data_IF_310315661848
#
_entry.id   IF_310315661848
#
_cell.length_a   1.000
_cell.length_b   1.000
_cell.length_c   1.000
_cell.angle_alpha   90.00
_cell.angle_beta   90.00
_cell.angle_gamma   90.00
#
_symmetry.space_group_name_H-M   'P 1'
#
loop_
_entity.id
_entity.type
_entity.pdbx_description
1 polymer ?
#
# COMPACT_ATOMS: atom_id res chain seq x y z
N UNK A 1 -16.00 16.15 -7.68
CA UNK A 1 -15.60 17.47 -7.31
C UNK A 1 -14.48 17.17 -6.20
N UNK A 2 -13.31 17.85 -6.39
CA UNK A 2 -12.38 17.32 -4.98
C UNK A 2 -12.99 18.07 -4.43
N UNK A 3 -13.11 17.74 -2.90
CA UNK A 3 -13.39 17.98 -1.72
C UNK A 3 -12.25 19.11 -0.82
N UNK A 4 -12.77 19.57 0.46
CA UNK A 4 -11.82 20.56 1.16
C UNK A 4 -10.46 19.79 1.35
N UNK A 5 -10.06 18.77 0.85
CA UNK A 5 -8.91 17.82 1.48
C UNK A 5 -8.39 17.58 0.41
N UNK A 6 -8.82 17.82 -0.75
CA UNK A 6 -8.34 17.61 -1.92
C UNK A 6 -6.72 18.10 -2.34
N UNK A 7 -5.34 16.99 -2.36
CA UNK A 7 -4.01 17.75 -2.21
C UNK A 7 -3.90 17.51 -0.80
N UNK A 8 -4.53 16.97 0.08
CA UNK A 8 -3.62 16.65 1.33
C UNK A 8 -2.66 15.41 1.24
N UNK A 9 -1.46 15.37 1.35
CA UNK A 9 -0.24 14.52 1.07
C UNK A 9 0.08 14.32 2.56
N UNK A 10 0.18 13.18 3.06
CA UNK A 10 0.89 12.56 4.21
C UNK A 10 1.81 12.05 4.25
N UNK A 11 2.85 11.53 3.43
CA UNK A 11 4.32 11.12 3.22
C UNK A 11 4.63 10.41 4.25
N UNK A 12 4.77 10.37 5.41
CA UNK A 12 5.09 9.80 6.60
C UNK A 12 4.03 8.48 7.48
N UNK A 13 3.03 9.06 6.09
CA UNK A 13 1.33 7.94 7.05
C UNK A 13 1.93 7.04 5.43
N UNK A 14 1.96 7.49 4.48
CA UNK A 14 1.82 6.62 3.04
C UNK A 14 3.43 5.98 3.30
N UNK A 15 4.32 6.11 3.57
CA UNK A 15 5.44 5.53 3.78
C UNK A 15 5.65 4.31 4.89
N UNK A 16 4.65 4.70 6.00
CA UNK A 16 4.70 3.34 7.01
C UNK A 16 3.57 2.47 6.93
N UNK A 17 2.58 2.74 5.35
CA UNK A 17 1.17 2.19 5.26
C UNK A 17 2.03 0.68 3.96
N UNK A 18 2.84 1.62 3.36
CA UNK A 18 3.38 0.72 2.25
C UNK A 18 4.14 0.06 2.66
N UNK A 19 5.02 0.32 4.45
CA UNK A 19 6.27 -0.62 5.13
C UNK A 19 5.28 -1.88 5.56
N UNK A 20 4.43 -1.64 6.25
CA UNK A 20 3.21 -2.66 6.79
C UNK A 20 2.93 -3.06 5.62
N UNK A 21 2.42 -2.66 4.58
CA UNK A 21 1.79 -3.94 3.18
C UNK A 21 2.38 -4.29 2.85
N UNK A 22 3.62 -4.48 2.73
CA UNK A 22 4.80 -5.32 2.59
C UNK A 22 5.16 -6.71 3.22
N UNK A 23 5.19 -6.08 4.55
CA UNK A 23 5.76 -6.83 5.59
C UNK A 23 4.73 -7.63 6.68
N UNK A 24 3.56 -6.79 6.61
CA UNK A 24 2.56 -7.25 7.56
C UNK A 24 1.16 -6.51 7.13
N UNK A 25 0.55 -7.16 5.66
CA UNK A 25 -0.57 -6.53 5.30
C UNK A 25 -1.84 -6.77 5.84
N UNK A 26 -1.82 -7.67 7.14
CA UNK A 26 -2.98 -7.67 7.90
C UNK A 26 -3.25 -6.78 8.71
N UNK A 27 -2.08 -5.76 8.92
CA UNK A 27 -2.10 -4.62 9.58
C UNK A 27 -2.32 -3.08 8.86
N UNK A 28 -2.74 -3.14 7.62
CA UNK A 28 -3.17 -1.85 6.55
C UNK A 28 -4.78 -2.36 6.60
N UNK A 29 -4.60 -3.51 6.29
CA UNK A 29 -6.34 -4.67 5.62
C UNK A 29 -7.23 -4.52 7.21
N UNK A 30 -6.72 -4.24 8.21
CA UNK A 30 -7.76 -4.12 9.65
C UNK A 30 -7.80 -2.84 10.28
N UNK A 31 -7.39 -1.54 9.56
CA UNK A 31 -7.36 -0.06 9.87
C UNK A 31 -8.38 0.64 9.80
N UNK A 32 -9.05 1.02 10.79
CA UNK A 32 -10.64 1.55 10.32
C UNK A 32 -10.07 2.34 9.40
N UNK A 33 -11.52 2.79 8.36
CA UNK A 33 -11.37 3.18 7.23
C UNK A 33 -11.54 5.44 7.78
N UNK A 34 -11.88 5.25 8.66
CA UNK A 34 -12.02 6.66 9.52
C UNK A 34 -10.84 6.63 9.74
N UNK A 35 -9.55 6.19 9.64
CA UNK A 35 -8.52 6.57 10.14
C UNK A 35 -7.68 6.86 8.68
N UNK A 36 -7.91 6.32 8.08
CA UNK A 36 -7.34 6.49 6.20
C UNK A 36 -8.00 7.94 6.11
N UNK A 37 -9.28 8.30 6.11
CA UNK A 37 -10.04 9.11 5.47
C UNK A 37 -9.46 10.23 6.25
N UNK A 38 -8.56 10.52 7.70
CA UNK A 38 -7.82 11.55 8.45
C UNK A 38 -6.55 11.47 8.36
N UNK A 39 -5.43 10.36 7.43
CA UNK A 39 -4.52 10.37 7.13
C UNK A 39 -4.02 10.89 5.93
N UNK A 40 -4.83 9.93 4.47
CA UNK A 40 -4.71 10.21 3.53
C UNK A 40 -5.54 10.60 2.32
N UNK A 41 -6.53 11.72 2.96
CA UNK A 41 -7.82 11.99 2.53
C UNK A 41 -8.69 11.06 1.55
N UNK A 42 -10.15 11.42 1.09
CA UNK A 42 -10.76 9.98 0.70
C UNK A 42 -10.32 9.23 -0.64
N UNK A 43 -9.33 9.41 -1.38
CA UNK A 43 -9.09 9.02 -2.09
C UNK A 43 -7.82 8.14 -1.53
N UNK A 44 -7.58 7.75 -1.02
CA UNK A 44 -6.49 7.24 0.19
C UNK A 44 -7.16 5.82 -0.03
N UNK A 45 -8.85 5.75 -0.11
CA UNK A 45 -9.43 4.34 0.43
C UNK A 45 -8.94 3.58 -0.88
N UNK A 46 -8.55 4.24 -2.03
CA UNK A 46 -8.02 3.17 -3.32
C UNK A 46 -6.78 2.63 -2.96
N UNK A 47 -6.40 2.30 -1.94
CA UNK A 47 -5.47 1.55 -0.78
C UNK A 47 -6.09 -0.10 -1.32
N UNK A 48 -7.38 -0.22 -0.97
CA UNK A 48 -8.02 -1.69 -0.84
C UNK A 48 -7.84 -1.99 -1.62
N UNK A 49 -7.81 -1.50 -3.22
CA UNK A 49 -6.78 -2.30 -4.55
C UNK A 49 -5.70 -3.14 -4.37
N UNK A 50 -4.45 -2.39 -3.40
CA UNK A 50 -3.55 -2.81 -3.49
C UNK A 50 -3.43 -4.22 -2.42
N UNK A 51 -4.50 -4.24 -1.40
CA UNK A 51 -4.56 -5.06 -0.31
C UNK A 51 -4.95 -6.55 -1.67
N UNK A 52 -5.88 -6.42 -2.29
CA UNK A 52 -6.27 -7.47 -3.40
C UNK A 52 -5.24 -7.89 -4.12
N UNK A 53 -4.43 -7.25 -4.31
CA UNK A 53 -2.95 -7.35 -5.53
C UNK A 53 -2.29 -8.11 -4.23
N UNK A 54 -1.70 -7.53 -2.87
CA UNK A 54 -0.84 -8.58 -1.77
C UNK A 54 -1.37 -9.56 -1.45
N UNK A 55 -2.70 -10.07 -1.34
CA UNK A 55 -3.73 -11.14 -0.92
C UNK A 55 -3.69 -12.32 -2.16
N UNK A 56 -3.51 -11.88 -3.31
CA UNK A 56 -2.71 -13.06 -4.42
C UNK A 56 -1.35 -13.39 -4.50
N UNK A 57 -0.40 -13.11 -3.74
CA UNK A 57 0.32 -13.25 -3.44
C UNK A 57 0.96 -13.96 -2.09
N UNK A 58 2.60 -14.48 -2.19
CA UNK A 58 2.82 -15.55 -0.33
C UNK A 58 2.96 -14.34 0.34
N UNK A 59 2.57 -15.42 1.64
CA UNK A 59 2.69 -14.61 2.76
C UNK A 59 4.12 -13.87 2.90
N UNK A 60 5.26 -14.17 2.52
CA UNK A 60 6.52 -13.77 1.98
C UNK A 60 6.91 -13.08 0.49
N UNK A 61 7.27 -11.73 0.93
CA UNK A 61 7.76 -11.36 -0.79
C UNK A 61 8.83 -10.23 -0.48
N UNK A 62 9.82 -10.57 -1.34
CA UNK A 62 11.13 -9.52 -1.54
C UNK A 62 10.58 -8.33 -2.57
N UNK A 63 10.64 -7.06 -2.14
CA UNK A 63 10.77 -5.82 -2.90
C UNK A 63 11.49 -5.74 -3.80
N UNK A 64 11.70 -5.75 -5.28
CA UNK A 64 12.33 -6.00 -6.17
C UNK A 64 12.43 -4.51 -6.36
N UNK A 65 11.62 -3.68 -6.45
CA UNK A 65 11.93 -1.93 -6.85
C UNK A 65 10.40 -1.44 -5.72
N UNK A 66 11.50 -0.06 -5.25
CA UNK A 66 10.38 0.57 -4.22
C UNK A 66 10.73 2.45 -4.99
N UNK A 67 9.74 2.80 -5.33
CA UNK A 67 9.37 4.65 -5.54
C UNK A 67 8.28 4.86 -4.70
N UNK A 68 9.13 6.23 -4.33
CA UNK A 68 7.55 7.12 -3.98
C UNK A 68 8.26 8.58 -4.47
N UNK A 69 6.78 9.71 -4.72
CA UNK A 69 7.47 10.85 -4.97
C UNK A 69 6.10 11.56 -4.75
N UNK A 70 6.28 12.80 -4.26
CA UNK A 70 5.80 14.23 -4.60
C UNK A 70 6.21 15.16 -4.37
N UNK A 71 5.38 15.75 -5.22
CA UNK A 71 3.94 15.79 -5.48
C UNK A 71 3.84 15.49 -7.10
N UNK A 72 3.02 14.65 -7.03
CA UNK A 72 2.30 13.80 -8.11
C UNK A 72 0.77 14.68 -8.32
N UNK A 73 1.24 15.98 -8.85
CA UNK A 73 -0.43 16.65 -9.05
C UNK A 73 -0.89 16.75 -7.30
N UNK A 74 -1.95 16.38 -6.91
CA UNK A 74 -2.73 16.42 -5.62
C UNK A 74 -2.24 15.01 -5.06
N UNK A 75 -1.59 14.42 -5.88
CA UNK A 75 -1.77 13.03 -4.80
C UNK A 75 -0.07 12.40 -4.57
N UNK A 76 0.12 11.46 -3.77
CA UNK A 76 1.15 10.63 -4.40
C UNK A 76 1.37 9.67 -5.06
N UNK A 77 3.04 9.76 -5.49
CA UNK A 77 2.72 8.46 -6.53
C UNK A 77 3.99 7.13 -5.37
N UNK A 78 3.10 6.42 -5.18
CA UNK A 78 4.14 4.98 -5.03
C UNK A 78 3.86 3.85 -5.96
N UNK A 79 5.17 3.56 -6.07
CA UNK A 79 5.58 1.98 -7.15
C UNK A 79 6.42 1.24 -6.30
N UNK A 80 5.87 0.24 -6.09
CA UNK A 80 5.77 -1.33 -5.83
C UNK A 80 6.41 -2.37 -6.85
N UNK A 81 7.04 -2.74 -7.13
CA UNK A 81 7.66 -4.38 -7.60
C UNK A 81 7.75 -5.23 -6.65
N UNK A 82 6.75 -6.27 -6.25
CA UNK A 82 6.82 -7.62 -5.38
C UNK A 82 7.49 -8.72 -5.98
N UNK A 83 8.12 -9.40 -5.42
CA UNK A 83 8.03 -10.94 -5.80
C UNK A 83 7.91 -11.90 -4.97
N UNK A 84 6.56 -12.53 -5.44
CA UNK A 84 6.63 -13.53 -3.98
C UNK A 84 7.68 -14.74 -3.68
N UNK A 85 8.01 -14.61 -2.43
CA UNK A 85 8.85 -15.88 -2.03
C UNK A 85 8.91 -17.56 -2.18
N UNK A 86 9.54 -17.83 -3.03
CA UNK A 86 8.64 -19.58 -3.22
C UNK A 86 9.42 -20.29 -2.60
N UNK A 87 8.81 -20.60 -1.76
CA UNK A 87 8.87 -22.21 -0.59
C UNK A 87 9.65 -23.03 -1.38
N UNK A 88 10.69 -23.26 -1.10
CA UNK A 88 11.28 -24.24 -2.43
C UNK A 88 10.96 -26.15 -2.00
N UNK A 89 9.73 -26.30 -0.77
CA UNK A 89 8.94 -26.95 -0.37
C UNK A 89 7.70 -27.54 -1.61
N UNK A 90 7.58 -26.43 -2.65
CA UNK A 90 6.08 -26.22 -3.32
C UNK A 90 6.26 -27.20 -4.61
N UNK A 91 7.68 -27.24 -5.01
CA UNK A 91 7.49 -27.68 -6.05
C UNK A 91 7.92 -29.57 -6.19
N UNK A 92 6.95 -30.23 -5.91
CA UNK A 92 6.41 -31.40 -5.82
C UNK A 92 4.82 -31.79 -5.32
N UNK A 93 4.02 -31.27 -6.32
CA UNK A 93 2.68 -31.99 -6.73
C UNK A 93 2.17 -32.47 -8.21
#
# INVERSE_FOLDING_TARGET
MQGERAGLINAQFDNAWLDAFVDRPATPAAMPHLQVLREAAPEGLECVMWLVMRGALTDDVDIRHRFYHVPASNTAYGLLVLEGVKNPASTAS
#
